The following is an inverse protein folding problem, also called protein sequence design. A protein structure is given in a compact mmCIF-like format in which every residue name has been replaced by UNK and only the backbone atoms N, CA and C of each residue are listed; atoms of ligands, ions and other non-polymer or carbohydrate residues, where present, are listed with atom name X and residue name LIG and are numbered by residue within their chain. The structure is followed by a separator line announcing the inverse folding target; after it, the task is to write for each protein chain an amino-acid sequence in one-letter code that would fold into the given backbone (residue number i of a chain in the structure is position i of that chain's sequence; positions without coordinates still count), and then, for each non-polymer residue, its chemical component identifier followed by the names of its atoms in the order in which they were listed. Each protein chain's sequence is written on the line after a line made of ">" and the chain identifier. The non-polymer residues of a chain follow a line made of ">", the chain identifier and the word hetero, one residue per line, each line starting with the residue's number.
data_IF_400353944644
#
_entry.id   IF_400353944644
#
_cell.length_a   1.000
_cell.length_b   1.000
_cell.length_c   1.000
_cell.angle_alpha   90.00
_cell.angle_beta   90.00
_cell.angle_gamma   90.00
#
_symmetry.space_group_name_H-M   'P 1'
#
loop_
_entity.id
_entity.type
_entity.pdbx_description
1 polymer ?
#
# COMPACT_ATOMS: atom_id res chain seq x y z
N UNK A 1 -36.04 38.24 -42.55
CA UNK A 1 -35.80 38.14 -41.36
C UNK A 1 -35.79 37.08 -40.48
N UNK A 2 -36.87 36.12 -40.54
CA UNK A 2 -36.67 35.19 -39.70
C UNK A 2 -35.90 33.88 -40.08
N UNK A 3 -35.10 33.61 -40.91
CA UNK A 3 -33.65 32.65 -41.11
C UNK A 3 -32.74 33.09 -40.61
N UNK A 4 -32.24 33.98 -40.08
CA UNK A 4 -31.15 34.58 -39.43
C UNK A 4 -30.97 34.45 -37.77
N UNK A 5 -32.52 34.71 -37.24
CA UNK A 5 -32.69 34.35 -35.93
C UNK A 5 -32.39 33.12 -35.21
N UNK A 6 -32.84 31.85 -36.71
CA UNK A 6 -32.64 31.04 -36.35
C UNK A 6 -31.29 30.05 -36.21
N UNK A 7 -30.32 30.27 -36.73
CA UNK A 7 -29.24 29.87 -37.12
C UNK A 7 -28.23 30.83 -35.73
N UNK A 8 -28.84 31.68 -35.60
CA UNK A 8 -27.67 32.31 -34.22
C UNK A 8 -28.61 31.43 -32.68
N UNK A 9 -29.50 31.01 -33.08
CA UNK A 9 -30.26 30.32 -31.84
C UNK A 9 -29.58 28.97 -31.65
N UNK A 10 -28.99 28.19 -32.80
CA UNK A 10 -28.73 27.09 -33.09
C UNK A 10 -27.03 26.59 -32.82
N UNK A 11 -26.35 28.16 -33.19
CA UNK A 11 -25.45 28.30 -32.79
C UNK A 11 -24.87 28.56 -31.21
N UNK A 12 -26.05 29.15 -30.65
CA UNK A 12 -26.05 29.01 -29.29
C UNK A 12 -26.17 28.17 -28.54
N UNK A 13 -27.11 27.36 -29.26
CA UNK A 13 -27.25 26.39 -28.59
C UNK A 13 -26.24 24.87 -28.31
N UNK A 14 -25.44 25.28 -29.54
CA UNK A 14 -24.52 23.99 -29.79
C UNK A 14 -23.24 25.12 -29.20
N UNK A 15 -22.88 26.16 -28.99
CA UNK A 15 -21.73 26.40 -27.64
C UNK A 15 -21.67 26.36 -26.30
N UNK A 16 -23.25 26.06 -25.80
CA UNK A 16 -23.91 26.18 -24.88
C UNK A 16 -23.62 24.31 -24.52
N UNK A 17 -23.90 23.70 -25.79
CA UNK A 17 -23.74 22.33 -25.23
C UNK A 17 -22.58 21.81 -25.46
N UNK A 18 -21.55 22.68 -25.88
CA UNK A 18 -20.00 22.79 -25.80
C UNK A 18 -19.33 23.10 -24.75
N UNK A 19 -19.58 24.28 -23.96
CA UNK A 19 -19.44 24.56 -22.64
C UNK A 19 -19.94 23.80 -21.35
N UNK A 20 -21.14 23.18 -21.78
CA UNK A 20 -21.54 21.59 -20.75
C UNK A 20 -20.81 20.69 -21.12
N UNK A 21 -20.77 20.35 -21.76
CA UNK A 21 -19.68 19.04 -22.36
C UNK A 21 -18.08 19.38 -21.48
N UNK A 22 -17.91 20.74 -21.82
CA UNK A 22 -16.88 20.94 -21.04
C UNK A 22 -16.52 20.97 -19.51
N UNK A 23 -17.90 21.65 -18.97
CA UNK A 23 -17.95 21.50 -17.94
C UNK A 23 -18.05 20.52 -16.79
N UNK A 24 -18.99 19.50 -17.27
CA UNK A 24 -18.94 18.01 -17.38
C UNK A 24 -17.35 17.53 -17.16
N UNK A 25 -16.64 17.75 -18.29
CA UNK A 25 -14.82 16.74 -18.50
C UNK A 25 -14.27 17.49 -16.87
N UNK A 26 -14.69 18.88 -16.57
CA UNK A 26 -13.92 19.38 -15.26
C UNK A 26 -14.24 19.27 -13.89
N UNK A 27 -15.83 18.16 -14.06
CA UNK A 27 -16.13 18.17 -12.82
C UNK A 27 -16.34 16.48 -12.58
N UNK A 28 -15.19 15.57 -13.00
CA UNK A 28 -15.05 14.57 -12.36
C UNK A 28 -13.27 13.88 -13.02
N UNK A 29 -12.95 15.34 -11.96
CA UNK A 29 -11.28 15.30 -11.06
C UNK A 29 -11.99 14.14 -10.28
N UNK A 30 -11.74 13.06 -10.05
CA UNK A 30 -11.95 12.05 -8.47
C UNK A 30 -10.75 12.58 -7.63
N UNK A 31 -10.85 13.56 -7.00
CA UNK A 31 -9.17 13.33 -6.34
C UNK A 31 -9.47 11.67 -5.31
N UNK A 32 -8.30 11.46 -6.11
CA UNK A 32 -8.11 9.95 -5.68
C UNK A 32 -6.74 9.95 -4.55
N UNK A 33 -6.59 8.53 -3.73
CA UNK A 33 -6.04 8.48 -2.55
C UNK A 33 -5.33 7.09 -2.86
N UNK A 34 -3.84 7.44 -2.51
CA UNK A 34 -3.07 6.22 -2.71
C UNK A 34 -3.02 5.92 -0.61
N UNK A 35 -3.52 4.78 -0.41
CA UNK A 35 -3.30 4.35 1.04
C UNK A 35 -2.19 4.06 1.09
N UNK A 36 -0.95 4.17 1.56
CA UNK A 36 0.38 3.38 2.17
C UNK A 36 0.69 2.96 3.32
N UNK A 37 0.19 1.36 2.85
CA UNK A 37 0.40 0.49 4.85
C UNK A 37 1.36 0.08 5.04
N UNK A 38 2.15 0.46 5.69
CA UNK A 38 3.79 0.43 6.41
C UNK A 38 3.81 -0.26 7.78
N UNK A 39 4.46 -1.14 7.75
CA UNK A 39 4.97 -1.98 9.34
C UNK A 39 6.56 -1.98 9.63
N UNK A 40 6.59 -2.49 10.41
CA UNK A 40 8.54 -2.59 10.97
C UNK A 40 9.23 -3.88 10.96
N UNK A 41 9.87 -4.02 10.34
CA UNK A 41 10.82 -5.66 11.05
C UNK A 41 12.16 -5.24 11.46
N UNK A 42 12.52 -5.83 12.73
CA UNK A 42 13.29 -5.65 13.79
C UNK A 42 13.45 -4.35 14.40
N UNK A 43 14.25 -4.36 15.67
CA UNK A 43 13.37 -3.29 16.44
C UNK A 43 14.95 -2.54 17.19
N UNK A 44 14.65 -0.88 17.10
CA UNK A 44 15.85 -0.11 17.51
C UNK A 44 16.55 -0.42 18.51
N UNK A 45 17.68 -0.83 18.79
CA UNK A 45 18.62 -0.76 19.47
C UNK A 45 18.50 -2.33 20.53
N UNK A 46 17.64 -3.23 19.65
CA UNK A 46 18.52 -4.70 19.61
C UNK A 46 19.21 -5.06 19.28
N UNK A 47 20.42 -5.81 20.00
CA UNK A 47 22.14 -6.01 19.50
C UNK A 47 22.01 -7.67 18.56
N UNK A 48 20.58 -8.04 18.95
CA UNK A 48 20.07 -9.53 18.27
C UNK A 48 19.94 -9.27 16.80
N UNK A 49 19.20 -7.85 16.50
CA UNK A 49 18.71 -7.70 15.25
C UNK A 49 19.39 -6.75 14.22
N UNK A 50 20.68 -6.85 13.99
CA UNK A 50 21.70 -5.96 13.03
C UNK A 50 20.60 -4.90 12.18
N UNK A 51 19.84 -5.22 11.77
CA UNK A 51 18.97 -4.12 11.12
C UNK A 51 17.61 -4.08 11.25
N UNK A 52 17.57 -2.82 10.89
CA UNK A 52 16.07 -2.20 10.84
C UNK A 52 15.26 -2.10 9.79
N UNK A 53 14.59 -2.19 9.41
CA UNK A 53 13.23 -2.34 7.93
C UNK A 53 12.15 -1.61 8.49
N UNK A 54 11.95 -0.20 7.62
CA UNK A 54 10.10 0.40 7.61
C UNK A 54 9.86 -0.20 6.23
N UNK A 55 9.01 -0.97 6.01
CA UNK A 55 8.40 -1.17 4.51
C UNK A 55 6.62 -0.95 4.49
N UNK A 56 6.83 -0.98 3.10
CA UNK A 56 4.57 -1.08 3.20
C UNK A 56 4.88 -0.83 1.72
N UNK A 57 3.12 -0.92 1.67
CA UNK A 57 2.58 -0.88 -0.15
C UNK A 57 1.60 -0.20 -0.23
N UNK A 58 2.11 0.55 -1.46
CA UNK A 58 0.88 1.98 -1.67
C UNK A 58 -0.40 0.86 -2.76
N UNK A 59 -1.28 1.04 -1.83
CA UNK A 59 -2.56 0.55 -3.30
C UNK A 59 -3.34 1.86 -3.60
N UNK A 60 -4.27 1.79 -5.12
CA UNK A 60 -5.01 3.20 -5.12
C UNK A 60 -5.87 2.54 -4.38
N UNK A 61 -6.65 3.70 -3.82
CA UNK A 61 -8.62 3.60 -2.95
C UNK A 61 -8.86 1.99 -3.24
N UNK A 62 -9.38 2.34 -4.40
CA UNK A 62 -10.13 1.35 -4.93
C UNK A 62 -9.93 -0.22 -5.00
N UNK A 63 -8.31 -0.44 -4.55
CA UNK A 63 -7.85 -1.82 -4.61
C UNK A 63 -8.10 -2.17 -3.58
N UNK A 64 -7.84 -1.59 -2.42
CA UNK A 64 -7.82 -2.25 -0.98
C UNK A 64 -8.91 -3.22 -1.20
N UNK A 65 -10.08 -3.29 -1.29
CA UNK A 65 -11.45 -4.15 -1.39
C UNK A 65 -11.16 -5.05 -1.80
N UNK A 66 -10.31 -5.05 -2.67
CA UNK A 66 -10.03 -6.31 -3.68
C UNK A 66 -8.49 -7.30 -2.80
N UNK A 67 -8.19 -6.30 -2.64
CA UNK A 67 -6.85 -6.86 -2.23
C UNK A 67 -7.63 -7.55 -0.42
N UNK A 68 -7.69 -6.60 0.20
CA UNK A 68 -8.54 -7.50 1.51
C UNK A 68 -8.99 -9.19 1.04
N UNK A 69 -10.06 -8.94 0.03
CA UNK A 69 -11.02 -10.23 0.01
C UNK A 69 -9.61 -11.16 -0.63
N UNK A 70 -8.94 -10.99 -1.29
CA UNK A 70 -7.61 -11.79 -2.00
C UNK A 70 -6.89 -12.33 -0.15
N UNK A 71 -6.66 -11.32 0.36
CA UNK A 71 -5.97 -11.71 1.83
C UNK A 71 -6.91 -13.04 2.31
N UNK A 72 -8.15 -12.37 2.95
CA UNK A 72 -8.99 -13.15 3.09
C UNK A 72 -9.70 -14.73 3.03
N UNK A 73 -9.31 -14.51 1.32
CA UNK A 73 -9.38 -15.73 0.77
C UNK A 73 -8.18 -16.87 1.06
N UNK A 74 -7.04 -16.42 1.32
CA UNK A 74 -5.91 -16.72 1.46
C UNK A 74 -6.03 -17.72 2.90
N UNK A 75 -6.52 -16.83 3.88
CA UNK A 75 -6.97 -16.86 5.59
C UNK A 75 -7.29 -18.14 6.16
N UNK A 76 -9.08 -17.67 4.63
CA UNK A 76 -10.04 -18.47 5.01
C UNK A 76 -9.81 -20.00 6.06
N UNK A 77 -9.71 -20.84 4.67
CA UNK A 77 -9.05 -22.53 4.65
C UNK A 77 -7.92 -22.45 5.83
N UNK A 78 -7.15 -21.59 6.48
CA UNK A 78 -6.77 -21.89 7.52
C UNK A 78 -7.61 -21.35 8.68
N UNK A 79 -7.86 -20.19 8.96
CA UNK A 79 -8.89 -19.90 10.12
C UNK A 79 -10.16 -21.11 10.17
N UNK A 80 -11.12 -21.63 8.58
CA UNK A 80 -11.67 -22.87 9.20
C UNK A 80 -11.53 -24.16 9.92
N UNK A 81 -9.89 -24.21 9.38
CA UNK A 81 -9.27 -25.66 10.17
C UNK A 81 -8.89 -25.18 11.62
N UNK A 82 -8.65 -24.08 12.17
CA UNK A 82 -8.15 -23.47 13.26
C UNK A 82 -9.17 -23.59 14.48
N UNK A 83 -10.44 -23.10 13.63
CA UNK A 83 -11.76 -22.63 14.19
C UNK A 83 -11.69 -21.26 14.95
N UNK A 84 -11.21 -20.59 14.79
CA UNK A 84 -10.54 -19.00 15.12
C UNK A 84 -10.31 -18.16 13.75
N UNK A 85 -9.75 -16.61 14.17
CA UNK A 85 -9.36 -15.93 12.92
C UNK A 85 -7.70 -16.25 13.30
N UNK A 86 -6.96 -16.01 11.95
CA UNK A 86 -5.64 -16.02 12.14
C UNK A 86 -5.02 -15.22 11.33
N UNK A 87 -4.19 -13.94 12.15
CA UNK A 87 -3.43 -13.26 11.08
C UNK A 87 -2.35 -13.50 10.04
N UNK A 88 -2.33 -13.31 9.01
CA UNK A 88 -1.45 -13.53 7.85
C UNK A 88 -0.08 -12.73 8.46
N UNK A 89 0.91 -13.07 9.71
CA UNK A 89 1.68 -12.37 10.47
C UNK A 89 2.64 -13.42 10.10
N UNK A 90 3.87 -12.56 8.83
CA UNK A 90 4.94 -13.53 8.26
C UNK A 90 6.06 -14.15 9.56
N UNK A 91 6.14 -13.85 10.63
CA UNK A 91 7.25 -14.11 11.78
C UNK A 91 6.53 -14.92 12.65
N UNK A 92 5.38 -15.29 13.08
CA UNK A 92 4.37 -16.28 13.57
C UNK A 92 4.07 -17.38 12.43
N UNK A 93 3.72 -17.27 11.26
CA UNK A 93 3.47 -18.05 10.49
C UNK A 93 4.92 -18.80 10.16
N UNK A 94 5.90 -18.39 10.21
CA UNK A 94 7.25 -19.21 9.71
C UNK A 94 7.58 -19.55 10.70
N UNK A 95 7.58 -19.41 12.10
CA UNK A 95 8.35 -19.54 13.69
C UNK A 95 6.94 -20.77 14.14
N UNK A 96 6.15 -21.43 13.45
CA UNK A 96 4.93 -21.76 14.25
C UNK A 96 4.43 -21.88 15.05
N UNK A 97 3.92 -20.53 15.27
CA UNK A 97 3.26 -19.68 16.75
C UNK A 97 1.69 -18.95 16.04
N UNK A 98 1.37 -18.79 17.55
CA UNK A 98 -0.15 -17.45 17.31
C UNK A 98 -1.29 -18.29 16.65
N UNK A 99 -1.39 -19.80 16.94
CA UNK A 99 -2.26 -20.78 15.79
C UNK A 99 -1.95 -21.47 14.77
N UNK A 100 -0.56 -20.76 14.44
CA UNK A 100 -0.13 -21.64 12.94
C UNK A 100 0.99 -23.43 13.48
N UNK A 101 0.30 -23.57 14.69
CA UNK A 101 1.47 -24.64 15.07
C UNK A 101 0.77 -25.82 14.28
N UNK A 102 -0.48 -25.63 14.24
CA UNK A 102 -1.45 -26.97 13.38
C UNK A 102 -1.17 -27.47 12.25
N UNK A 103 -0.42 -26.22 11.32
CA UNK A 103 -0.31 -26.13 9.95
C UNK A 103 1.15 -26.94 10.16
N UNK A 104 1.19 -27.80 8.96
CA UNK A 104 2.44 -28.06 8.31
C UNK A 104 3.66 -26.83 7.88
N UNK A 105 4.75 -27.14 7.90
CA UNK A 105 5.64 -26.31 6.85
C UNK A 105 5.73 -25.82 5.80
N UNK A 106 4.90 -27.10 4.71
CA UNK A 106 4.78 -26.75 3.63
C UNK A 106 3.30 -25.71 3.92
N UNK A 107 1.95 -26.48 3.96
CA UNK A 107 1.45 -25.07 4.52
C UNK A 107 1.42 -23.84 4.54
N UNK A 108 2.42 -23.22 5.91
CA UNK A 108 2.83 -22.00 6.28
C UNK A 108 3.65 -21.57 4.87
N UNK A 109 4.32 -22.39 4.63
CA UNK A 109 5.00 -21.66 3.50
C UNK A 109 4.48 -21.07 2.30
N UNK A 110 3.26 -22.00 1.83
CA UNK A 110 2.51 -21.70 0.60
C UNK A 110 1.74 -20.41 1.17
N UNK A 111 1.15 -20.43 2.52
CA UNK A 111 0.65 -19.19 2.87
C UNK A 111 0.93 -18.17 2.80
N UNK A 112 2.45 -18.06 3.27
CA UNK A 112 2.99 -17.13 3.21
C UNK A 112 3.60 -16.47 1.70
N UNK A 113 3.70 -18.10 0.67
CA UNK A 113 3.84 -17.35 -0.65
C UNK A 113 2.89 -16.89 -1.43
N UNK A 114 1.17 -17.63 -0.97
CA UNK A 114 0.47 -16.85 -1.47
C UNK A 114 -0.14 -15.03 -1.33
N UNK A 115 0.61 -14.83 0.11
CA UNK A 115 0.30 -13.50 1.06
C UNK A 115 1.30 -12.45 -0.18
N UNK A 116 2.43 -13.01 -0.61
CA UNK A 116 3.35 -12.62 -1.37
C UNK A 116 2.88 -12.20 -2.91
N UNK A 117 2.27 -13.56 -3.41
CA UNK A 117 1.49 -13.18 -4.68
C UNK A 117 0.82 -12.14 -4.84
N UNK A 118 0.21 -11.79 -4.06
CA UNK A 118 -0.91 -10.41 -4.08
C UNK A 118 -0.29 -9.37 -4.55
N UNK A 119 0.97 -9.07 -4.61
CA UNK A 119 1.55 -8.09 -5.39
C UNK A 119 2.14 -8.43 -7.00
N UNK A 120 2.26 -9.85 -7.20
CA UNK A 120 1.97 -10.38 -8.44
C UNK A 120 0.38 -9.85 -9.27
N UNK A 121 0.04 -10.35 -8.62
CA UNK A 121 -1.41 -10.79 -9.21
C UNK A 121 -2.27 -9.22 -9.69
N UNK A 122 -2.37 -8.43 -8.73
CA UNK A 122 -3.04 -7.28 -8.50
C UNK A 122 -2.56 -6.28 -9.64
N UNK A 123 -3.71 -5.56 -10.49
CA UNK A 123 -3.65 -4.62 -11.31
C UNK A 123 -4.48 -3.24 -10.85
N UNK A 124 -4.60 -2.19 -10.96
CA UNK A 124 -2.35 -1.81 -11.56
C UNK A 124 -1.78 -2.42 -10.48
N UNK A 125 -0.61 -2.43 -10.86
CA UNK A 125 0.65 -2.87 -10.17
C UNK A 125 0.45 -2.02 -8.86
N UNK A 126 1.26 -2.72 -7.65
CA UNK A 126 1.17 -1.99 -6.16
C UNK A 126 2.89 -1.73 -6.25
N UNK A 127 3.03 -0.45 -5.61
CA UNK A 127 4.08 -0.23 -5.19
C UNK A 127 4.70 -0.28 -4.33
N UNK A 128 6.09 -0.70 -4.19
CA UNK A 128 6.87 -0.99 -2.34
C UNK A 128 7.45 0.36 -1.92
N UNK A 129 7.62 0.80 -1.18
CA UNK A 129 8.74 1.31 -0.66
C UNK A 129 9.32 0.88 0.64
N UNK A 130 10.37 1.05 1.16
CA UNK A 130 11.48 0.47 2.09
C UNK A 130 12.48 1.40 2.40
N UNK A 131 12.80 1.34 4.03
CA UNK A 131 13.95 2.06 3.95
C UNK A 131 14.60 0.87 5.36
N UNK A 132 16.18 0.10 4.64
CA UNK A 132 16.72 -0.50 5.37
C UNK A 132 17.68 0.28 6.04
N UNK A 133 17.82 0.05 7.27
CA UNK A 133 19.14 0.62 7.94
C UNK A 133 20.23 -0.58 8.68
N UNK A 134 20.94 -0.73 8.34
CA UNK A 134 21.87 -1.51 9.59
C UNK A 134 22.33 -0.77 10.77
N UNK A 135 21.68 -0.58 11.71
CA UNK A 135 21.85 -0.21 12.78
C UNK A 135 23.02 0.07 13.63
N UNK A 136 24.16 -0.21 12.92
CA UNK A 136 25.82 -0.01 13.31
C UNK A 136 26.31 1.51 12.42
N UNK A 137 25.43 1.64 11.67
CA UNK A 137 25.68 2.89 10.75
C UNK A 137 25.00 3.93 11.27
N UNK A 138 23.91 4.39 12.44
CA UNK A 138 23.58 4.77 12.88
C UNK A 138 23.95 5.76 14.56
N UNK A 139 23.76 6.57 14.17
CA UNK A 139 25.03 7.48 15.68
C UNK A 139 24.02 7.63 16.78
N UNK A 140 23.00 7.65 16.89
CA UNK A 140 22.06 7.16 17.69
C UNK A 140 20.61 6.31 17.24
N UNK A 141 20.25 5.39 18.40
CA UNK A 141 19.37 4.51 18.22
C UNK A 141 17.75 5.09 17.76
N UNK A 142 17.80 6.05 18.60
CA UNK A 142 16.33 6.69 18.47
C UNK A 142 15.81 7.41 17.48
N UNK A 143 17.04 7.68 16.33
CA UNK A 143 17.00 8.49 14.94
C UNK A 143 17.01 7.49 14.21
N UNK A 144 16.86 5.92 14.02
CA UNK A 144 16.57 4.67 13.53
C UNK A 144 15.24 5.29 12.67
N UNK A 145 14.18 4.79 13.41
CA UNK A 145 12.75 5.14 12.98
C UNK A 145 12.25 6.35 12.68
N UNK A 146 12.44 7.52 13.11
CA UNK A 146 12.34 8.86 12.45
C UNK A 146 13.41 8.85 10.87
N UNK A 147 14.36 8.54 11.01
CA UNK A 147 15.06 8.38 9.65
C UNK A 147 14.52 7.52 8.38
N UNK A 148 14.16 6.61 8.77
CA UNK A 148 13.05 5.28 7.94
C UNK A 148 12.34 6.13 7.61
N UNK A 149 11.13 6.73 8.12
CA UNK A 149 9.66 7.15 8.51
C UNK A 149 9.57 8.95 7.40
N UNK A 150 11.02 9.30 7.50
CA UNK A 150 11.60 10.64 6.85
C UNK A 150 11.75 9.69 5.59
N UNK A 151 12.22 9.30 5.00
CA UNK A 151 12.89 8.48 3.83
C UNK A 151 11.98 7.91 3.09
N UNK A 152 10.78 7.07 3.62
CA UNK A 152 9.80 6.45 3.23
C UNK A 152 8.73 7.49 2.77
N UNK A 153 8.83 8.21 3.81
CA UNK A 153 7.14 9.57 3.08
C UNK A 153 7.87 10.46 2.17
N UNK A 154 8.92 10.66 2.22
CA UNK A 154 10.07 11.44 1.00
C UNK A 154 9.74 10.95 -0.26
N UNK A 155 10.14 9.69 -0.47
CA UNK A 155 10.03 8.67 -1.70
C UNK A 155 8.50 8.74 -2.17
N UNK A 156 7.85 8.60 -1.18
CA UNK A 156 6.41 8.21 -1.36
C UNK A 156 5.59 9.58 -1.87
N UNK A 157 6.04 10.69 -1.45
CA UNK A 157 5.41 12.01 -1.83
C UNK A 157 6.16 12.35 -3.28
N UNK A 158 7.58 12.07 -3.34
CA UNK A 158 7.87 11.98 -5.11
C UNK A 158 6.94 11.01 -5.96
N UNK A 159 6.49 10.06 -5.91
CA UNK A 159 6.19 8.95 -6.65
C UNK A 159 4.79 9.66 -7.03
N UNK A 160 4.42 10.03 -5.83
CA UNK A 160 2.61 11.39 -6.10
C UNK A 160 3.30 12.20 -6.89
N UNK A 161 3.91 12.91 -6.86
CA UNK A 161 4.60 14.13 -7.71
C UNK A 161 4.88 13.47 -8.79
N UNK A 162 5.39 12.58 -9.36
CA UNK A 162 6.20 12.26 -10.68
C UNK A 162 5.01 11.44 -11.23
N UNK A 163 3.78 10.57 -10.47
CA UNK A 163 2.46 10.47 -11.44
C UNK A 163 1.68 12.16 -11.91
N UNK A 164 1.29 13.15 -10.90
CA UNK A 164 0.62 14.25 -11.22
C UNK A 164 1.71 14.78 -12.65
N UNK A 165 2.93 14.74 -12.72
CA UNK A 165 3.49 15.02 -13.75
C UNK A 165 3.58 14.57 -14.72
N UNK A 166 3.14 12.87 -14.68
CA UNK A 166 2.73 12.37 -16.21
C UNK A 166 1.60 12.07 -16.25
N UNK A 167 0.50 12.05 -15.37
CA UNK A 167 -1.11 11.54 -15.63
C UNK A 167 -1.80 13.10 -16.02
N UNK A 168 -1.12 14.24 -14.87
CA UNK A 168 -1.54 15.57 -15.07
C UNK A 168 -2.82 15.09 -14.01
N UNK A 169 -2.52 14.19 -13.07
CA UNK A 169 -3.82 13.79 -12.44
C UNK A 169 -3.53 14.23 -10.43
N UNK A 170 -3.96 14.78 -9.55
CA UNK A 170 -3.69 15.32 -8.91
C UNK A 170 -4.29 14.57 -7.58
N UNK A 171 -2.96 12.99 -7.79
CA UNK A 171 -2.99 12.11 -6.36
C UNK A 171 -2.43 12.64 -5.06
N UNK A 172 -3.44 12.49 -4.10
CA UNK A 172 -3.12 12.65 -2.43
C UNK A 172 -2.47 11.30 -2.23
N UNK A 173 -1.44 11.53 -0.71
CA UNK A 173 -1.54 9.72 -0.04
C UNK A 173 -2.05 10.00 1.38
N UNK A 174 -2.00 9.06 1.86
CA UNK A 174 -2.30 8.84 3.17
C UNK A 174 -1.46 7.46 4.12
N UNK A 175 -0.69 7.35 4.77
CA UNK A 175 -0.13 6.39 5.53
C UNK A 175 -1.16 5.69 6.56
N UNK A 176 -1.07 4.17 6.32
CA UNK A 176 -1.57 3.85 7.18
C UNK A 176 -0.74 2.58 7.97
N UNK A 177 -0.67 2.62 9.24
CA UNK A 177 0.35 1.60 9.95
C UNK A 177 -0.25 0.99 11.14
N UNK A 178 0.37 -0.02 11.96
CA UNK A 178 0.29 -0.38 12.90
C UNK A 178 -0.25 -0.12 14.09
N UNK A 179 -1.06 -0.27 14.75
CA UNK A 179 -1.43 0.39 15.77
C UNK A 179 -0.32 0.51 17.18
N UNK A 180 0.11 1.78 17.50
CA UNK A 180 0.92 1.35 18.75
C UNK A 180 0.40 2.07 20.01
N UNK A 181 1.22 2.41 21.29
CA UNK A 181 0.86 3.05 22.09
C UNK A 181 0.56 4.66 21.55
N UNK A 182 -0.53 5.39 22.53
CA UNK A 182 -1.19 6.53 22.30
C UNK A 182 0.08 7.68 21.67
N UNK A 183 1.21 7.82 22.97
CA UNK A 183 2.33 8.31 23.02
C UNK A 183 3.58 8.80 21.44
N UNK A 184 4.09 7.11 21.26
CA UNK A 184 4.39 6.82 20.07
C UNK A 184 3.19 7.58 18.62
N UNK A 185 2.48 7.42 18.46
CA UNK A 185 1.19 7.47 17.38
C UNK A 185 1.17 9.05 17.51
N UNK A 186 1.25 9.91 18.53
CA UNK A 186 1.04 11.18 19.01
C UNK A 186 2.80 11.59 18.12
N UNK A 187 3.60 11.28 18.75
CA UNK A 187 4.80 11.37 18.40
C UNK A 187 5.37 11.35 16.70
N UNK A 188 4.53 10.31 16.39
CA UNK A 188 5.24 9.88 14.88
C UNK A 188 4.04 11.12 13.76
N UNK A 189 2.73 11.40 14.50
CA UNK A 189 2.17 12.12 13.94
C UNK A 189 2.56 13.70 13.82
N UNK A 190 3.53 13.93 14.90
CA UNK A 190 3.71 15.56 15.14
C UNK A 190 4.52 15.69 14.29
N UNK A 191 5.71 14.46 14.17
CA UNK A 191 7.03 14.33 13.05
C UNK A 191 6.40 14.44 11.82
N UNK A 192 5.57 13.82 11.61
CA UNK A 192 5.06 14.34 10.22
C UNK A 192 4.59 15.42 9.54
N UNK A 193 3.47 16.61 10.83
CA UNK A 193 3.12 17.45 10.27
C UNK A 193 4.54 18.80 10.37
N UNK A 194 5.68 18.18 11.20
CA UNK A 194 7.00 19.07 11.03
C UNK A 194 7.21 18.61 9.32
N UNK A 195 7.21 17.77 9.26
CA UNK A 195 7.59 17.51 7.60
C UNK A 195 6.82 18.07 6.35
N UNK A 196 5.54 17.96 6.86
CA UNK A 196 4.67 18.71 6.18
C UNK A 196 4.71 20.65 6.12
N UNK A 197 4.95 21.32 7.13
CA UNK A 197 4.72 22.55 7.13
C UNK A 197 6.34 23.10 7.31
N UNK A 198 6.97 22.65 8.00
CA UNK A 198 8.52 23.21 8.06
C UNK A 198 9.49 22.47 6.97
N UNK A 199 9.37 21.09 7.24
CA UNK A 199 10.00 20.53 5.77
C UNK A 199 11.07 19.20 6.88
N UNK A 200 11.50 18.16 6.09
CA UNK A 200 12.99 17.99 6.13
C UNK A 200 14.46 17.66 5.41
N UNK A 201 15.46 16.35 5.81
CA UNK A 201 16.49 16.88 4.61
C UNK A 201 16.20 17.11 3.43
N UNK A 202 15.07 16.23 2.64
CA UNK A 202 14.75 16.08 1.06
C UNK A 202 13.39 17.36 0.89
N UNK A 203 13.37 18.27 1.80
CA UNK A 203 12.12 19.13 1.14
C UNK A 203 10.91 19.09 2.21
N UNK A 204 9.87 19.44 1.71
CA UNK A 204 8.36 19.29 2.07
C UNK A 204 7.90 17.93 1.52
N UNK A 205 6.82 17.57 2.37
CA UNK A 205 5.71 16.52 1.99
C UNK A 205 4.64 17.25 1.59
N UNK A 206 4.67 17.14 0.57
CA UNK A 206 3.37 18.20 -0.72
C UNK A 206 1.85 17.60 -0.96
N UNK A 207 2.11 16.19 -1.02
CA UNK A 207 0.91 15.10 -1.34
C UNK A 207 0.53 14.49 -0.86
N UNK A 208 0.32 14.79 0.42
CA UNK A 208 -0.47 13.83 2.08
C UNK A 208 -1.42 14.71 2.15
N UNK A 209 -3.04 13.78 2.16
CA UNK A 209 -3.96 14.43 2.27
C UNK A 209 -4.00 15.00 4.33
N UNK A 210 -3.15 14.11 4.99
CA UNK A 210 -3.83 14.03 6.44
C UNK A 210 -2.75 13.70 6.91
N UNK A 211 -2.38 13.71 7.86
CA UNK A 211 -1.51 12.77 9.21
C UNK A 211 -1.32 10.90 9.11
N UNK A 212 -0.64 10.40 9.51
CA UNK A 212 -0.48 9.30 9.18
C UNK A 212 -2.15 8.50 10.28
N UNK A 213 -2.57 7.75 10.05
CA UNK A 213 -3.51 6.90 10.73
C UNK A 213 -3.08 5.70 11.33
N UNK A 214 -3.63 4.96 12.59
CA UNK A 214 -2.54 4.07 13.46
C UNK A 214 -4.35 2.89 12.91
N UNK A 215 -3.90 1.57 12.73
CA UNK A 215 -5.45 0.71 12.87
C UNK A 215 -4.68 -0.16 13.11
N UNK A 216 -5.52 -1.71 13.95
CA UNK A 216 -5.28 -2.68 14.14
C UNK A 216 -4.89 -3.46 13.01
N UNK A 217 -3.92 -4.18 13.16
CA UNK A 217 -3.29 -5.16 12.13
C UNK A 217 -4.24 -6.75 12.37
N UNK A 218 -4.95 -6.98 13.41
CA UNK A 218 -5.79 -7.56 13.90
C UNK A 218 -7.10 -7.81 12.66
N UNK A 219 -7.42 -6.89 12.36
CA UNK A 219 -8.71 -6.30 11.73
C UNK A 219 -8.27 -5.96 10.46
N UNK A 220 -7.19 -5.71 10.05
CA UNK A 220 -6.55 -4.61 9.28
C UNK A 220 -5.68 -5.65 8.03
N UNK A 221 -5.92 -6.56 6.84
CA UNK A 221 -5.47 -7.15 5.91
C UNK A 221 -4.48 -6.41 5.40
N UNK A 222 -4.53 -5.67 4.99
CA UNK A 222 -3.42 -4.71 4.19
C UNK A 222 -2.03 -4.20 5.02
N UNK A 223 -2.61 -4.16 6.68
CA UNK A 223 -1.48 -3.69 7.66
C UNK A 223 -0.63 -5.71 7.22
N UNK A 224 -1.14 -6.53 7.37
CA UNK A 224 -0.56 -8.26 7.57
C UNK A 224 0.22 -7.96 6.15
N UNK A 225 -0.48 -7.71 4.93
CA UNK A 225 0.41 -7.53 3.66
C UNK A 225 1.73 -6.85 4.14
N UNK A 226 1.99 -5.91 4.62
CA UNK A 226 3.06 -4.81 4.56
C UNK A 226 3.93 -5.29 6.18
N UNK A 227 3.59 -6.04 6.59
CA UNK A 227 4.60 -7.06 7.63
C UNK A 227 5.09 -7.94 6.81
N UNK A 228 4.44 -8.66 6.07
CA UNK A 228 4.88 -9.61 5.41
C UNK A 228 5.90 -9.02 4.73
N UNK A 229 5.84 -8.32 3.69
CA UNK A 229 7.02 -7.20 3.01
C UNK A 229 8.02 -6.83 3.95
N UNK A 230 7.90 -6.18 4.93
CA UNK A 230 8.98 -5.70 5.93
C UNK A 230 9.46 -7.20 6.69
N UNK A 231 9.20 -8.24 6.76
CA UNK A 231 9.84 -9.26 7.49
C UNK A 231 10.37 -10.02 6.43
N UNK A 232 10.18 -10.51 5.17
CA UNK A 232 11.29 -10.90 4.21
C UNK A 232 12.40 -9.94 3.36
N UNK A 233 11.70 -8.23 3.36
CA UNK A 233 13.32 -7.38 3.48
C UNK A 233 14.07 -7.56 4.41
N UNK A 234 13.66 -7.80 5.78
CA UNK A 234 14.43 -7.84 6.87
C UNK A 234 15.07 -9.20 6.81
N UNK A 235 14.65 -10.31 6.50
CA UNK A 235 15.47 -11.72 6.76
C UNK A 235 16.65 -11.51 5.66
N UNK A 236 16.07 -10.92 4.36
CA UNK A 236 17.21 -10.42 3.16
C UNK A 236 18.53 -10.25 3.82
N UNK A 237 18.61 -9.55 4.76
CA UNK A 237 19.42 -8.38 4.97
C UNK A 237 20.30 -8.78 6.25
N UNK A 238 19.35 -9.31 6.95
CA UNK A 238 19.57 -10.14 8.61
C UNK A 238 19.81 -11.53 8.76
N UNK A 239 19.48 -12.14 7.85
CA UNK A 239 19.51 -13.70 7.38
C UNK A 239 20.14 -14.38 6.25
N UNK A 240 20.12 -13.43 5.55
CA UNK A 240 20.84 -13.64 4.01
C UNK A 240 20.14 -14.88 3.38
N UNK A 241 18.03 -14.81 3.67
CA UNK A 241 17.39 -15.50 3.20
C UNK A 241 16.31 -15.14 1.89
N UNK A 242 17.12 -15.90 0.94
CA UNK A 242 16.71 -15.04 -0.35
C UNK A 242 15.12 -15.80 -0.63
N UNK A 243 14.55 -16.42 0.32
CA UNK A 243 13.28 -16.70 0.02
C UNK A 243 11.86 -15.98 -0.67
N UNK A 244 11.59 -14.79 -0.31
CA UNK A 244 10.86 -13.81 -0.06
C UNK A 244 10.96 -12.25 -0.82
N UNK A 245 12.93 -12.28 -1.19
CA UNK A 245 13.35 -10.82 -1.57
C UNK A 245 13.22 -11.01 -3.25
N UNK A 246 13.02 -12.19 -4.49
CA UNK A 246 12.85 -11.80 -5.17
C UNK A 246 11.35 -11.32 -5.71
N UNK A 247 10.65 -11.84 -4.72
CA UNK A 247 9.21 -11.49 -4.84
C UNK A 247 8.78 -10.00 -5.13
N UNK A 248 9.37 -9.45 -3.78
CA UNK A 248 9.41 -7.99 -3.65
C UNK A 248 9.90 -7.32 -4.23
N UNK A 249 11.07 -7.31 -4.75
CA UNK A 249 12.29 -6.51 -5.16
C UNK A 249 11.52 -5.92 -6.46
N UNK A 250 10.70 -6.94 -7.73
CA UNK A 250 10.81 -6.06 -8.79
C UNK A 250 9.34 -4.83 -8.48
N UNK A 251 8.91 -4.77 -7.44
CA UNK A 251 7.72 -4.11 -6.88
C UNK A 251 8.19 -2.37 -6.02
N UNK A 252 9.58 -2.61 -5.82
CA UNK A 252 9.94 -1.07 -5.86
C UNK A 252 9.19 -0.45 -6.74
N UNK A 253 8.95 0.73 -5.78
CA UNK A 253 8.35 2.21 -6.99
C UNK A 253 9.58 2.44 -7.74
N UNK A 254 9.44 3.09 -8.73
CA UNK A 254 10.31 4.05 -9.43
C UNK A 254 9.67 5.37 -9.61
N UNK A 255 11.00 5.82 -8.80
CA UNK A 255 10.73 7.08 -8.82
C UNK A 255 11.45 8.15 -10.33
N UNK A 256 11.99 7.61 -11.38
CA UNK A 256 12.55 8.18 -12.32
C UNK A 256 14.15 8.54 -12.32
N UNK A 257 15.04 9.03 -13.04
CA UNK A 257 16.49 8.92 -13.23
C UNK A 257 17.27 7.85 -12.19
N UNK A 258 16.83 6.63 -12.31
CA UNK A 258 17.22 5.33 -11.44
C UNK A 258 16.64 5.33 -10.09
N UNK A 259 16.11 6.33 -9.82
CA UNK A 259 15.94 5.91 -8.39
C UNK A 259 14.38 4.98 -8.12
N UNK A 260 14.38 3.95 -6.78
CA UNK A 260 13.39 3.18 -6.59
C UNK A 260 12.79 3.69 -5.23
N UNK A 261 11.94 3.31 -5.05
CA UNK A 261 11.43 3.40 -3.79
C UNK A 261 11.99 2.53 -2.42
N UNK A 262 13.06 1.71 -2.56
CA UNK A 262 13.96 1.14 -1.57
C UNK A 262 15.69 2.76 -1.60
N UNK A 263 15.53 2.46 0.02
CA UNK A 263 16.75 2.81 0.70
C UNK A 263 17.69 2.32 1.40
N UNK A 264 18.83 2.46 1.30
CA UNK A 264 19.36 1.67 2.12
C UNK A 264 20.52 2.47 2.92
N UNK A 265 20.83 2.34 4.12
CA UNK A 265 21.95 2.51 4.82
C UNK A 265 22.94 1.30 5.22
N UNK A 266 23.67 1.00 4.84
CA UNK A 266 24.17 -0.02 4.87
C UNK A 266 26.15 0.03 4.97
N UNK A 267 26.75 -0.85 6.06
CA UNK A 267 27.96 -1.05 6.15
C UNK A 267 28.92 -1.67 4.81
N UNK A 268 29.82 -0.40 4.61
CA UNK A 268 30.26 -0.86 2.66
C UNK A 268 30.85 -2.67 2.46
N UNK A 269 30.77 -2.95 3.89
CA UNK A 269 31.19 -4.62 3.79
C UNK A 269 29.67 -5.25 3.03
N UNK A 270 28.79 -4.96 3.21
CA UNK A 270 27.46 -5.89 3.94
C UNK A 270 27.03 -5.99 2.55
N UNK A 271 27.01 -5.55 1.39
CA UNK A 271 26.69 -5.73 -0.20
C UNK A 271 27.98 -6.84 -0.68
N UNK A 272 28.60 -7.21 -0.38
CA UNK A 272 29.57 -8.81 -0.71
C UNK A 272 29.13 -9.32 0.11
N UNK A 273 28.44 -9.45 1.51
CA UNK A 273 27.90 -10.39 2.47
C UNK A 273 26.79 -10.62 1.43
N UNK A 274 25.64 -10.12 1.01
CA UNK A 274 24.65 -10.63 0.53
C UNK A 274 24.91 -11.01 -0.74
N UNK A 275 25.87 -10.54 -1.71
CA UNK A 275 26.15 -11.26 -3.06
C UNK A 275 26.42 -12.85 -2.29
N UNK A 276 26.44 -13.58 -1.03
CA UNK A 276 27.35 -15.06 -0.61
C UNK A 276 26.15 -15.40 -0.57
N UNK A 277 24.71 -14.91 -0.23
CA UNK A 277 23.32 -15.20 0.21
C UNK A 277 23.32 -17.14 -0.47
N UNK A 278 22.80 -17.87 -0.06
CA UNK A 278 22.82 -18.95 -0.42
C UNK A 278 21.47 -19.16 -1.03
N UNK A 279 21.00 -19.99 -2.52
CA UNK A 279 19.48 -20.43 -2.84
C UNK A 279 18.74 -20.52 -1.36
N UNK A 280 17.70 -20.21 -0.86
CA UNK A 280 16.56 -21.18 0.02
C UNK A 280 16.41 -22.41 -0.29
N UNK A 281 16.62 -23.19 1.24
CA UNK A 281 16.62 -24.63 1.62
C UNK A 281 14.87 -24.85 0.50
N UNK A 282 14.11 -24.03 0.79
CA UNK A 282 12.92 -24.35 0.21
C UNK A 282 12.51 -23.48 -0.99
N UNK A 283 12.34 -24.04 -1.97
CA UNK A 283 11.91 -23.03 -3.72
C UNK A 283 10.54 -22.14 -2.91
N UNK A 284 10.20 -21.17 -3.71
CA UNK A 284 8.81 -20.85 -3.66
C UNK A 284 7.78 -21.41 -4.08
N UNK A 285 6.79 -21.84 -3.22
CA UNK A 285 5.97 -22.85 -3.98
C UNK A 285 5.07 -22.50 -5.22
N UNK A 286 5.28 -22.94 -6.07
CA UNK A 286 4.01 -22.56 -7.00
C UNK A 286 2.53 -22.21 -7.04
N UNK A 287 2.30 -21.48 -7.68
CA UNK A 287 0.86 -20.91 -7.42
C UNK A 287 -0.07 -22.14 -7.47
N UNK A 288 -0.81 -22.28 -6.91
CA UNK A 288 -1.34 -23.66 -7.02
C UNK A 288 -3.29 -22.32 -7.84
N UNK A 289 -3.41 -23.19 -8.92
CA UNK A 289 -4.26 -22.62 -9.60
C UNK A 289 -5.76 -22.47 -8.62
N UNK A 290 -6.40 -21.13 -8.99
CA UNK A 290 -7.71 -21.28 -8.17
C UNK A 290 -8.38 -22.16 -8.77
N UNK A 291 -9.08 -22.66 -7.70
CA UNK A 291 -10.53 -23.10 -8.34
C UNK A 291 -11.47 -22.46 -9.58
N UNK A 292 -11.77 -22.91 -10.38
CA UNK A 292 -12.69 -22.07 -11.14
C UNK A 292 -14.17 -21.45 -9.97
N UNK A 293 -14.18 -20.36 -9.36
CA UNK A 293 -15.06 -19.73 -8.77
C UNK A 293 -15.85 -19.72 -9.74
N UNK A 294 -16.87 -20.30 -9.00
CA UNK A 294 -18.31 -20.17 -9.71
C UNK A 294 -19.17 -18.59 -9.95
N UNK A 295 -19.14 -18.31 -11.32
CA UNK A 295 -19.35 -16.97 -11.23
C UNK A 295 -20.11 -16.30 -10.25
N UNK A 296 -19.56 -15.34 -10.09
CA UNK A 296 -20.45 -14.55 -8.60
C UNK A 296 -22.16 -14.42 -9.18
N UNK A 297 -22.84 -14.37 -8.29
CA UNK A 297 -24.39 -14.54 -8.98
C UNK A 297 -23.93 -13.02 -9.68
N UNK A 298 -25.22 -12.97 -10.60
CA UNK A 298 -25.65 -11.31 -11.44
C UNK A 298 -25.93 -10.86 -10.53
N UNK A 299 -25.92 -9.50 -9.39
CA UNK A 299 -26.35 -9.01 -8.76
C UNK A 299 -27.60 -8.63 -9.93
N UNK A 300 -28.99 -8.68 -9.70
CA UNK A 300 -29.90 -7.96 -10.59
C UNK A 300 -29.73 -6.41 -10.04
N UNK A 301 -29.93 -5.37 -11.31
CA UNK A 301 -29.53 -4.48 -11.41
C UNK A 301 -30.53 -3.84 -10.10
N UNK A 302 -29.63 -3.08 -9.47
CA UNK A 302 -30.77 -2.27 -7.93
C UNK A 302 -32.03 -0.94 -9.61
N UNK A 303 -32.79 -1.24 -9.63
CA UNK A 303 -33.50 -0.34 -10.33
C UNK A 303 -33.98 0.85 -9.21
N UNK A 304 -33.21 1.95 -9.41
CA UNK A 304 -33.48 3.00 -8.71
C UNK A 304 -35.21 3.57 -8.93
N UNK A 305 -35.86 3.90 -7.86
CA UNK A 305 -37.27 4.35 -8.14
C UNK A 305 -37.19 6.04 -8.53
N UNK A 306 -37.54 5.92 -9.68
CA UNK A 306 -37.70 7.30 -10.67
C UNK A 306 -38.24 8.08 -9.12
N UNK A 307 -37.54 9.06 -8.65
CA UNK A 307 -38.17 10.09 -7.92
C UNK A 307 -39.54 10.96 -8.53
N UNK A 308 -40.70 10.84 -9.02
CA UNK A 308 -41.25 11.97 -9.68
C UNK A 308 -41.08 12.69 -8.59
N UNK A 309 -41.06 14.50 -9.18
CA UNK A 309 -41.38 15.09 -8.77
C UNK A 309 -42.78 15.55 -8.16
N UNK A 310 -42.85 16.31 -6.91
CA UNK A 310 -44.06 16.80 -6.20
C UNK A 310 -44.34 17.48 -7.06
N UNK A 311 -45.53 17.55 -7.15
CA UNK A 311 -46.68 18.25 -8.28
C UNK A 311 -46.91 20.19 -7.59
N UNK A 312 -46.88 20.94 -8.90
CA UNK A 312 -47.36 22.16 -8.59
C UNK A 312 -48.37 22.37 -7.99
N UNK A 313 -47.99 23.55 -7.00
CA UNK A 313 -49.72 24.08 -6.39
C UNK A 313 -49.97 24.71 -7.25
N UNK A 314 -51.33 24.55 -7.94
CA UNK A 314 -52.39 25.38 -8.03
C UNK A 314 -52.70 26.06 -7.07
N UNK A 315 -52.12 27.57 -6.94
CA UNK A 315 -53.31 28.13 -6.10
C UNK A 315 -54.53 28.99 -6.99
N UNK A 316 -55.19 29.21 -6.59
CA UNK A 316 -56.83 29.49 -6.90
C UNK A 316 -56.82 31.59 -6.91
#
# INVERSE_FOLDING_TARGET
>A
MKLRRAGRLIHLAYQIRRAASAARFHFCYGYSVYLTYLDESGSPGDLNTPFFVLAGVAAFERQTHWLEQELDAIAEPFEQRAGKYLELHAAPMKASKEGWEIFSAAERAQASADVLRVLINTRPRLNVFASVVEQSQMARTADILPHCYEVVASKFDDFLALKYQREKDPQRGLFVLDQKRATEEKAMQSLHKTFKHVGHANGRLRNFAEVPMFADSKSTRLIQLADSIAYWIFRHYSKLDEWGWPQIQPFFASLGNGRTGLHQVLDPATPARLATAQPPAFPFPPAIPKAAQPAAPVQPAVQHPIRTAPGALIIP
#
